data_IF_133434952922
#
_entry.id   IF_133434952922
#
_cell.length_a   1.000
_cell.length_b   1.000
_cell.length_c   1.000
_cell.angle_alpha   90.00
_cell.angle_beta   90.00
_cell.angle_gamma   90.00
#
_symmetry.space_group_name_H-M   'P 1'
#
loop_
_entity.id
_entity.type
_entity.pdbx_description
1 polymer ?
#
# COMPACT_ATOMS: atom_id res chain seq x y z
N UNK A 1 0.18 -1.13 13.51
CA UNK A 1 -0.27 0.06 13.36
C UNK A 1 -0.40 0.43 12.19
N UNK A 2 -1.64 1.56 11.99
CA UNK A 2 -2.02 1.70 10.67
C UNK A 2 -1.79 3.09 10.13
N UNK A 3 -1.95 3.68 9.24
CA UNK A 3 -1.72 5.05 8.77
C UNK A 3 -1.98 6.08 9.12
N UNK A 4 -3.51 5.99 9.65
CA UNK A 4 -4.21 6.62 10.69
C UNK A 4 -4.03 6.50 11.94
N UNK A 5 -2.84 5.98 12.49
CA UNK A 5 -2.82 6.12 14.13
C UNK A 5 -1.26 6.69 13.48
N UNK A 6 -0.69 7.04 12.80
CA UNK A 6 0.66 7.86 12.92
C UNK A 6 0.49 9.17 12.75
N UNK A 7 1.57 9.58 13.56
CA UNK A 7 1.66 11.72 13.24
C UNK A 7 3.09 11.60 11.76
N UNK A 8 2.70 12.65 11.27
CA UNK A 8 3.38 13.27 10.59
C UNK A 8 5.15 13.08 10.45
N UNK A 9 5.32 13.35 11.87
CA UNK A 9 7.04 13.28 12.14
C UNK A 9 7.08 11.59 12.10
N UNK A 10 6.63 10.95 12.47
CA UNK A 10 7.04 9.46 12.48
C UNK A 10 7.14 8.96 10.84
N UNK A 11 5.94 9.19 9.98
CA UNK A 11 5.59 9.59 8.38
C UNK A 11 7.44 9.82 8.27
N UNK A 12 7.10 10.97 8.10
CA UNK A 12 8.71 11.97 8.06
C UNK A 12 10.09 10.66 8.12
N UNK A 13 9.86 10.59 9.80
CA UNK A 13 11.04 9.88 10.23
C UNK A 13 11.28 8.67 9.55
N UNK A 14 10.53 7.69 9.31
CA UNK A 14 10.06 6.34 8.38
C UNK A 14 11.15 6.58 6.81
N UNK A 15 10.20 7.99 6.20
CA UNK A 15 10.61 8.33 5.06
C UNK A 15 12.01 9.20 4.90
N UNK A 16 12.70 9.61 5.59
CA UNK A 16 14.05 9.55 5.95
C UNK A 16 15.19 8.66 5.97
N UNK A 17 14.44 7.76 6.94
CA UNK A 17 15.54 6.80 6.91
C UNK A 17 15.66 5.67 5.75
N UNK A 18 14.33 5.44 5.36
CA UNK A 18 14.40 4.91 3.63
C UNK A 18 15.06 5.83 2.84
N UNK A 19 15.18 6.58 2.28
CA UNK A 19 16.33 7.46 1.92
C UNK A 19 17.58 6.99 2.09
N UNK A 20 17.72 7.02 3.60
CA UNK A 20 19.52 6.73 3.98
C UNK A 20 19.78 5.41 3.14
N UNK A 21 18.45 4.64 3.68
CA UNK A 21 19.15 3.39 3.07
C UNK A 21 19.21 2.30 1.66
N UNK A 22 18.46 3.68 0.93
CA UNK A 22 18.48 3.60 -0.14
C UNK A 22 19.77 4.02 -1.38
N UNK A 23 20.06 5.28 -0.69
CA UNK A 23 21.44 5.68 -1.04
C UNK A 23 22.72 4.55 -0.32
N UNK A 24 22.75 3.96 0.45
CA UNK A 24 23.59 3.16 1.25
C UNK A 24 23.45 2.11 2.12
N UNK A 25 24.35 0.52 1.23
CA UNK A 25 24.10 -0.62 1.21
C UNK A 25 23.84 -0.74 3.04
N UNK A 26 22.96 -0.44 4.26
CA UNK A 26 23.20 -0.71 5.54
C UNK A 26 23.84 -2.11 6.16
N UNK A 27 24.60 -1.88 7.22
CA UNK A 27 25.20 -2.82 7.69
C UNK A 27 24.42 -3.83 8.49
N UNK A 28 24.85 -4.88 8.71
CA UNK A 28 23.84 -5.77 9.28
C UNK A 28 23.00 -5.69 10.19
N UNK A 29 22.00 -4.80 10.72
CA UNK A 29 21.60 -3.90 12.17
C UNK A 29 20.85 -4.95 12.91
N UNK A 30 20.38 -6.38 12.26
CA UNK A 30 19.42 -7.72 12.37
C UNK A 30 19.87 -8.63 12.87
N UNK A 31 21.49 -8.55 13.10
CA UNK A 31 22.09 -9.98 13.12
C UNK A 31 21.35 -10.79 14.52
N UNK A 32 21.25 -11.80 14.13
CA UNK A 32 20.45 -12.92 14.82
C UNK A 32 19.12 -12.40 15.12
N UNK A 33 18.17 -11.25 14.83
CA UNK A 33 17.03 -10.87 14.77
C UNK A 33 16.31 -11.85 13.78
N UNK A 34 14.94 -12.88 14.43
CA UNK A 34 14.35 -13.71 13.65
C UNK A 34 12.92 -13.04 13.35
N UNK A 35 12.42 -12.61 11.90
CA UNK A 35 11.45 -12.36 11.44
C UNK A 35 10.49 -12.97 10.92
N UNK A 36 9.08 -13.31 10.63
CA UNK A 36 8.17 -14.40 11.01
C UNK A 36 7.06 -13.46 9.99
N UNK A 37 7.18 -13.71 8.43
CA UNK A 37 5.95 -13.53 7.67
C UNK A 37 4.51 -14.27 7.69
N UNK A 38 4.15 -14.05 8.38
CA UNK A 38 2.10 -14.50 8.34
C UNK A 38 1.55 -14.23 7.49
N UNK A 39 1.00 -14.54 6.31
CA UNK A 39 0.09 -14.84 5.37
C UNK A 39 -0.40 -15.25 4.84
N UNK A 40 -1.96 -14.79 5.47
CA UNK A 40 -3.19 -15.90 5.25
C UNK A 40 -3.89 -15.14 3.68
N UNK A 41 -3.19 -14.25 2.96
CA UNK A 41 -3.89 -13.96 1.39
C UNK A 41 -2.40 -13.83 0.49
N UNK A 42 -2.85 -14.59 -0.36
CA UNK A 42 -1.49 -14.53 -1.75
C UNK A 42 -0.68 -12.83 -2.02
N UNK A 43 0.44 -12.84 -1.88
CA UNK A 43 0.80 -11.44 -2.07
C UNK A 43 2.15 -11.59 -2.64
N UNK A 44 3.03 -11.47 -3.82
CA UNK A 44 4.17 -11.57 -4.06
C UNK A 44 4.89 -10.69 -3.39
N UNK A 45 4.63 -9.43 -3.74
CA UNK A 45 4.84 -7.79 -3.91
C UNK A 45 5.69 -7.86 -2.26
N UNK A 46 4.42 -7.45 -1.45
CA UNK A 46 4.58 -7.48 -0.46
C UNK A 46 5.32 -8.29 0.51
N UNK A 47 4.95 -9.73 0.23
CA UNK A 47 6.09 -10.87 1.18
C UNK A 47 7.32 -10.71 0.64
N UNK A 48 7.83 -10.50 -0.80
CA UNK A 48 8.95 -10.78 -1.16
C UNK A 48 9.38 -9.13 -0.81
N UNK A 49 9.22 -8.30 -0.66
CA UNK A 49 10.02 -7.33 -0.15
C UNK A 49 10.41 -6.83 0.84
N UNK A 50 9.44 -7.49 2.20
CA UNK A 50 9.41 -7.50 3.64
C UNK A 50 10.31 -8.45 4.23
N UNK A 51 10.36 -9.68 3.24
CA UNK A 51 11.56 -10.69 3.33
C UNK A 51 13.51 -10.20 2.63
N UNK A 52 13.40 -9.38 1.82
CA UNK A 52 14.33 -8.65 1.56
C UNK A 52 14.74 -7.80 2.11
N UNK A 53 14.04 -7.15 2.90
CA UNK A 53 14.43 -5.87 3.45
C UNK A 53 14.66 -6.40 4.57
N UNK A 54 14.00 -7.56 5.52
CA UNK A 54 14.70 -7.61 6.69
C UNK A 54 16.01 -8.62 6.37
N UNK A 55 16.40 -9.63 5.36
CA UNK A 55 17.51 -9.88 5.18
C UNK A 55 18.59 -9.11 4.53
N UNK A 56 18.09 -7.88 4.05
CA UNK A 56 19.35 -6.94 3.71
C UNK A 56 19.87 -6.25 4.76
N UNK A 57 18.98 -6.51 5.98
CA UNK A 57 18.72 -6.12 7.29
C UNK A 57 20.41 -6.84 8.41
N UNK A 58 20.35 -7.99 7.85
CA UNK A 58 20.63 -9.40 8.40
C UNK A 58 19.70 -10.48 9.20
N UNK A 59 18.92 -9.92 9.14
CA UNK A 59 17.52 -11.06 10.22
C UNK A 59 17.57 -12.01 9.46
N UNK A 60 17.04 -13.52 9.88
CA UNK A 60 16.32 -14.63 9.53
C UNK A 60 15.14 -14.42 9.31
N UNK A 61 14.50 -15.24 8.73
CA UNK A 61 13.09 -14.52 8.28
C UNK A 61 12.42 -16.17 7.98
N UNK A 62 11.34 -16.44 8.53
CA UNK A 62 10.60 -17.56 7.96
C UNK A 62 8.76 -17.01 7.73
N UNK A 63 8.66 -17.42 6.92
CA UNK A 63 7.16 -17.53 5.78
C UNK A 63 6.06 -18.88 6.56
N UNK A 64 5.31 -18.27 7.18
CA UNK A 64 4.09 -18.70 7.86
C UNK A 64 3.02 -18.83 6.90
N UNK A 65 2.65 -20.05 5.95
CA UNK A 65 1.22 -20.29 5.23
C UNK A 65 0.37 -19.99 5.42
N UNK A 66 -0.72 -19.70 5.82
CA UNK A 66 -2.29 -20.20 6.42
C UNK A 66 -2.77 -21.44 5.98
N UNK A 67 -2.78 -22.02 4.66
CA UNK A 67 -2.49 -22.61 3.85
C UNK A 67 -2.01 -23.96 4.22
N UNK A 68 -1.16 -23.55 5.05
CA UNK A 68 -0.30 -24.84 5.07
C UNK A 68 0.52 -25.38 6.45
N UNK A 69 -0.56 -24.92 7.70
CA UNK A 69 -0.30 -24.41 8.85
C UNK A 69 -1.34 -25.13 9.95
N UNK A 70 -1.25 -25.38 11.25
CA UNK A 70 -2.47 -25.61 11.75
C UNK A 70 -3.69 -24.61 11.63
N UNK A 71 -3.50 -23.29 11.42
CA UNK A 71 -4.56 -22.42 10.72
C UNK A 71 -5.60 -23.16 10.53
N UNK A 72 -5.38 -24.36 9.42
CA UNK A 72 -5.98 -25.05 8.52
C UNK A 72 -6.82 -25.95 9.74
N UNK A 73 -6.43 -26.33 10.61
CA UNK A 73 -6.60 -27.02 11.34
C UNK A 73 -7.94 -26.40 12.71
N UNK A 74 -7.92 -24.82 12.38
CA UNK A 74 -8.77 -24.36 13.55
C UNK A 74 -7.96 -24.12 14.88
N UNK A 75 -6.70 -23.27 14.52
CA UNK A 75 -6.17 -22.72 15.20
C UNK A 75 -6.10 -20.89 15.19
N UNK A 76 -6.23 -20.50 16.32
CA UNK A 76 -7.04 -19.28 16.20
C UNK A 76 -5.70 -18.21 16.05
N UNK A 77 -5.88 -17.15 15.55
CA UNK A 77 -4.78 -15.81 15.08
C UNK A 77 -4.35 -15.59 16.06
N UNK A 78 -4.61 -16.12 17.12
CA UNK A 78 -3.83 -15.12 18.48
C UNK A 78 -2.63 -16.51 18.85
N UNK A 79 -3.18 -18.11 19.05
CA UNK A 79 -2.67 -19.13 18.93
C UNK A 79 -1.41 -18.89 18.71
N UNK A 80 -1.85 -19.01 17.08
CA UNK A 80 -1.03 -18.54 15.95
C UNK A 80 0.41 -17.79 15.79
N UNK A 81 0.27 -16.95 16.78
CA UNK A 81 0.78 -15.88 16.87
C UNK A 81 2.04 -16.02 18.41
N UNK A 82 0.95 -16.51 19.25
CA UNK A 82 1.80 -17.11 20.63
C UNK A 82 3.10 -17.79 20.39
N UNK A 83 2.21 -19.22 19.32
CA UNK A 83 3.29 -19.68 19.08
C UNK A 83 4.55 -19.27 18.03
N UNK A 84 4.35 -18.43 17.36
CA UNK A 84 5.52 -17.78 16.18
C UNK A 84 6.58 -17.18 17.57
N UNK A 85 5.91 -16.47 18.44
CA UNK A 85 6.75 -15.98 19.25
C UNK A 85 7.04 -16.88 20.37
N UNK A 86 6.64 -18.08 20.96
CA UNK A 86 7.59 -18.68 21.92
C UNK A 86 8.72 -19.23 20.35
N UNK A 87 8.33 -19.99 19.65
CA UNK A 87 9.55 -20.69 18.58
C UNK A 87 10.40 -19.52 18.35
N UNK A 88 10.41 -17.91 19.26
CA UNK A 88 11.53 -17.06 19.27
C UNK A 88 11.63 -15.87 17.93
N UNK A 89 10.38 -15.81 17.12
CA UNK A 89 10.42 -14.36 16.08
C UNK A 89 10.10 -13.17 17.09
N UNK A 90 10.57 -11.97 16.98
CA UNK A 90 11.17 -10.56 17.54
C UNK A 90 10.55 -9.91 16.76
N UNK A 91 9.63 -10.21 15.72
CA UNK A 91 8.68 -9.92 14.91
C UNK A 91 8.01 -10.56 13.95
N UNK A 92 6.25 -9.67 14.00
CA UNK A 92 5.64 -10.62 13.23
C UNK A 92 4.98 -9.77 12.39
N UNK A 93 5.52 -10.09 10.54
CA UNK A 93 4.56 -9.34 10.02
C UNK A 93 3.87 -10.19 9.57
N UNK A 94 2.18 -9.47 9.36
CA UNK A 94 1.02 -9.81 8.98
C UNK A 94 0.07 -9.65 7.92
N UNK A 95 -0.14 -10.19 7.13
CA UNK A 95 -1.47 -9.95 6.11
C UNK A 95 -2.57 -10.60 6.19
N UNK A 96 -3.45 -10.38 6.37
CA UNK A 96 -4.78 -10.63 6.77
C UNK A 96 -6.26 -10.41 6.14
N UNK A 97 -7.26 -11.10 5.76
CA UNK A 97 -8.03 -11.16 4.93
C UNK A 97 -9.10 -10.25 6.20
N UNK A 98 -9.07 -9.98 7.24
CA UNK A 98 -9.88 -9.17 8.13
C UNK A 98 -9.14 -8.44 8.06
N UNK A 99 -10.59 -7.31 8.91
CA UNK A 99 -9.78 -5.48 9.11
C UNK A 99 -10.11 -5.69 10.47
N UNK A 100 -8.34 -4.80 10.91
CA UNK A 100 -8.00 -5.35 12.41
C UNK A 100 -7.42 -6.09 12.87
N UNK A 101 -6.80 -7.30 12.25
CA UNK A 101 -6.52 -8.42 12.66
C UNK A 101 -5.19 -8.28 13.40
N UNK A 102 -4.33 -7.23 12.68
CA UNK A 102 -2.97 -7.18 12.70
C UNK A 102 -3.47 -6.04 14.40
N UNK A 103 -3.41 -5.52 14.68
CA UNK A 103 -4.08 -4.79 15.84
C UNK A 103 -4.59 -5.85 17.26
N UNK A 104 -5.34 -6.93 16.94
CA UNK A 104 -5.78 -7.84 17.57
C UNK A 104 -4.71 -8.54 17.63
N UNK A 105 -3.52 -9.28 16.94
CA UNK A 105 -2.73 -10.27 17.31
C UNK A 105 -1.53 -8.79 18.48
N UNK A 106 -1.25 -7.80 17.67
CA UNK A 106 -0.70 -6.77 18.27
C UNK A 106 -0.62 -6.54 20.28
N UNK A 107 -2.26 -7.11 19.81
CA UNK A 107 -2.46 -6.29 21.83
C UNK A 107 -2.19 -8.08 22.83
N UNK A 108 -1.85 -8.98 22.35
CA UNK A 108 -1.48 -10.50 22.60
C UNK A 108 -0.07 -10.84 22.48
N UNK A 109 0.70 -10.17 22.09
CA UNK A 109 2.09 -10.67 21.71
C UNK A 109 2.88 -9.82 22.35
N UNK A 110 3.91 -9.59 23.10
CA UNK A 110 4.73 -9.04 23.53
C UNK A 110 5.78 -8.71 22.49
N UNK A 111 5.72 -8.85 21.10
CA UNK A 111 6.79 -8.32 19.78
C UNK A 111 6.13 -7.39 18.89
N UNK A 112 6.78 -6.61 18.26
CA UNK A 112 6.30 -5.30 17.19
C UNK A 112 5.80 -6.89 16.37
N UNK A 113 4.18 -5.81 15.78
CA UNK A 113 3.37 -6.74 14.69
C UNK A 113 3.22 -5.59 13.99
N UNK A 114 3.90 -6.11 12.62
CA UNK A 114 3.61 -5.18 11.56
C UNK A 114 2.11 -5.68 10.18
N UNK A 115 1.69 -4.67 10.14
CA UNK A 115 0.41 -4.38 9.16
C UNK A 115 1.10 -5.10 7.63
N UNK A 116 0.70 -5.99 7.20
CA UNK A 116 1.26 -5.44 5.30
C UNK A 116 -0.05 -5.86 4.81
N UNK A 117 -1.08 -5.40 5.64
CA UNK A 117 -1.93 -5.27 4.42
C UNK A 117 -3.56 -5.86 5.41
N UNK A 118 -4.49 -5.09 5.82
CA UNK A 118 -5.41 -5.82 6.17
C UNK A 118 -6.78 -6.28 5.58
N UNK A 119 -7.69 -6.97 5.76
CA UNK A 119 -9.11 -6.77 5.35
C UNK A 119 -9.27 -5.53 3.90
N UNK A 120 -10.40 -4.96 4.02
CA UNK A 120 -10.42 -3.48 3.03
C UNK A 120 -10.06 -2.02 4.28
N UNK A 121 -9.14 -2.35 4.96
CA UNK A 121 -9.14 -1.46 6.24
C UNK A 121 -7.07 -0.35 5.64
N UNK A 122 -6.78 -1.34 5.73
CA UNK A 122 -5.31 -1.11 5.63
C UNK A 122 -3.65 -1.26 5.15
N UNK A 123 -2.83 -0.77 4.18
CA UNK A 123 -2.03 -1.32 4.03
C UNK A 123 -1.00 -0.11 4.00
N UNK A 124 -0.63 0.01 5.33
CA UNK A 124 0.22 1.21 5.29
C UNK A 124 1.62 1.25 5.32
N UNK A 125 2.25 -0.04 4.74
CA UNK A 125 3.47 -0.11 4.14
C UNK A 125 3.65 -0.16 2.47
N UNK A 126 2.24 0.12 1.59
CA UNK A 126 2.06 0.61 0.45
C UNK A 126 1.80 2.09 0.33
N UNK A 127 1.57 2.51 1.19
CA UNK A 127 1.46 4.36 1.63
C UNK A 127 2.39 4.89 1.76
N UNK A 128 3.29 4.48 2.72
CA UNK A 128 4.56 4.96 2.92
C UNK A 128 5.53 4.66 1.56
N UNK A 129 5.86 3.56 1.33
CA UNK A 129 6.72 4.00 -0.38
C UNK A 129 5.86 4.08 -1.81
N UNK A 130 4.33 5.07 -1.42
CA UNK A 130 4.06 5.63 -2.51
C UNK A 130 4.23 6.67 -2.09
N UNK A 131 3.85 7.38 -0.93
CA UNK A 131 4.58 8.61 -0.46
C UNK A 131 6.18 8.59 -0.70
N UNK A 132 7.04 7.82 -0.61
CA UNK A 132 8.31 7.72 -0.74
C UNK A 132 8.17 7.97 -2.10
N UNK A 133 7.65 7.25 -3.40
CA UNK A 133 8.02 7.32 -4.84
C UNK A 133 7.50 8.65 -5.13
N UNK A 134 6.72 9.10 -4.70
CA UNK A 134 5.93 10.54 -4.95
C UNK A 134 7.08 11.73 -4.65
N UNK A 135 8.04 11.86 -3.64
CA UNK A 135 9.27 12.33 -2.97
C UNK A 135 10.25 12.52 -4.13
N UNK A 136 10.41 11.87 -4.87
CA UNK A 136 11.39 11.24 -5.39
C UNK A 136 10.81 12.32 -6.84
N UNK A 137 9.75 12.07 -7.21
CA UNK A 137 9.44 13.25 -8.31
C UNK A 137 9.36 14.48 -8.01
N UNK A 138 8.65 15.03 -6.54
CA UNK A 138 7.63 15.77 -6.09
C UNK A 138 8.89 16.61 -5.12
N UNK A 139 8.98 17.58 -4.61
CA UNK A 139 10.11 18.39 -3.90
C UNK A 139 9.22 17.90 -2.41
N UNK A 140 7.59 18.05 -2.33
CA UNK A 140 7.09 18.04 -0.99
C UNK A 140 5.69 17.20 -1.18
N UNK A 141 5.30 16.86 -0.64
CA UNK A 141 3.82 15.71 -0.63
C UNK A 141 2.78 17.02 -0.25
N UNK A 142 2.89 18.16 0.06
CA UNK A 142 1.74 19.41 0.73
C UNK A 142 1.38 19.54 -0.46
N UNK A 143 -0.11 19.55 -0.64
CA UNK A 143 -0.60 20.61 -1.36
C UNK A 143 -0.75 19.87 -2.93
N UNK A 144 -0.09 18.55 -2.85
CA UNK A 144 -0.81 17.81 -4.36
C UNK A 144 -1.95 17.46 -4.73
N UNK A 145 -2.49 17.63 -6.04
CA UNK A 145 -3.52 17.11 -6.53
C UNK A 145 -3.17 15.68 -7.01
N UNK A 146 -4.10 14.99 -5.93
CA UNK A 146 -3.81 13.41 -6.20
C UNK A 146 -5.36 12.95 -7.18
N UNK A 147 -5.22 11.93 -8.22
CA UNK A 147 -6.11 11.60 -8.56
C UNK A 147 -6.64 9.58 -8.18
N UNK A 148 -7.34 9.26 -7.62
CA UNK A 148 -7.19 7.95 -7.63
C UNK A 148 -8.41 7.71 -8.03
N UNK A 149 -8.24 6.47 -8.91
CA UNK A 149 -9.10 6.07 -10.12
C UNK A 149 -9.14 4.49 -10.28
N UNK A 150 -10.02 4.21 -10.09
CA UNK A 150 -10.52 2.44 -9.63
C UNK A 150 -11.43 1.91 -8.70
N UNK A 151 -11.28 1.08 -8.20
CA UNK A 151 -12.45 0.39 -6.87
C UNK A 151 -11.71 0.78 -5.60
N UNK A 152 -12.34 2.04 -5.60
CA UNK A 152 -12.14 2.45 -4.14
C UNK A 152 -12.58 2.13 -2.89
N UNK A 153 -14.02 1.39 -2.76
CA UNK A 153 -14.51 1.04 -1.96
C UNK A 153 -14.16 -0.49 -1.18
N UNK A 154 -12.97 -1.20 -1.76
CA UNK A 154 -12.73 -2.18 -1.30
C UNK A 154 -10.95 -2.16 -1.34
N UNK A 155 -10.47 -0.54 -1.75
CA UNK A 155 -9.18 -0.62 -1.17
C UNK A 155 -8.77 -0.47 -0.47
N UNK A 156 -8.14 -0.98 0.47
CA UNK A 156 -7.22 -0.81 1.49
C UNK A 156 -6.25 -0.29 0.88
N UNK A 157 -5.91 0.22 0.47
CA UNK A 157 -4.69 0.90 -0.45
C UNK A 157 -5.20 2.45 -1.07
N UNK A 158 -6.58 2.54 -1.45
CA UNK A 158 -6.64 4.18 -1.55
C UNK A 158 -7.27 4.43 -0.15
N UNK A 159 -7.67 3.94 0.68
CA UNK A 159 -8.10 4.31 1.83
C UNK A 159 -6.97 4.60 2.86
N UNK A 160 -5.86 4.22 2.66
CA UNK A 160 -4.33 4.57 3.48
C UNK A 160 -3.65 5.88 2.77
N UNK A 161 -3.67 5.66 1.75
CA UNK A 161 -3.22 6.79 0.66
C UNK A 161 -4.43 7.95 0.79
N UNK A 162 -5.41 8.09 1.44
CA UNK A 162 -6.47 9.04 1.67
C UNK A 162 -5.90 9.47 3.00
N UNK A 163 -5.72 8.76 4.05
CA UNK A 163 -4.79 9.08 5.47
C UNK A 163 -3.54 9.58 5.33
N UNK A 164 -2.72 8.86 4.73
CA UNK A 164 -1.68 9.65 4.54
C UNK A 164 -1.08 10.98 3.79
N UNK A 165 -1.85 11.38 2.67
CA UNK A 165 -1.43 12.37 1.61
C UNK A 165 -2.73 13.31 2.31
N UNK A 166 -3.52 13.17 2.89
CA UNK A 166 -4.53 13.98 3.95
C UNK A 166 -3.80 15.07 5.06
N UNK A 167 -3.25 14.40 5.39
CA UNK A 167 -1.98 15.03 6.67
C UNK A 167 -1.39 16.08 6.10
N UNK A 168 -0.92 15.98 4.99
CA UNK A 168 -0.22 16.88 3.98
C UNK A 168 -0.46 18.00 3.18
N UNK A 169 -2.16 18.11 3.52
CA UNK A 169 -2.95 18.64 2.63
C UNK A 169 -3.50 18.41 1.36
N UNK A 170 -2.92 17.66 0.86
CA UNK A 170 -3.31 17.06 -0.66
C UNK A 170 -4.82 17.10 -0.70
N UNK A 171 -5.05 17.57 -2.04
CA UNK A 171 -6.32 17.71 -2.61
C UNK A 171 -6.92 16.08 -3.39
N UNK A 172 -7.18 15.45 -3.07
CA UNK A 172 -7.80 13.90 -3.12
C UNK A 172 -9.28 13.86 -4.52
N UNK A 173 -8.62 13.28 -5.32
CA UNK A 173 -10.32 13.07 -6.11
C UNK A 173 -10.16 11.44 -6.76
N UNK A 174 -11.34 11.00 -5.82
CA UNK A 174 -11.27 9.79 -5.91
C UNK A 174 -12.16 9.63 -6.73
N UNK A 175 -12.12 8.88 -7.91
CA UNK A 175 -13.25 8.24 -9.17
C UNK A 175 -13.25 7.16 -9.41
N UNK A 176 -14.87 6.66 -9.53
CA UNK A 176 -14.73 5.59 -10.24
C UNK A 176 -16.62 5.39 -9.59
N UNK A 177 -17.02 4.45 -10.87
CA UNK A 177 -18.76 3.82 -10.68
C UNK A 177 -18.86 3.64 -9.08
N UNK A 178 -20.34 4.32 -8.74
CA UNK A 178 -20.99 4.61 -7.61
C UNK A 178 -20.74 3.52 -6.84
N UNK A 179 -20.98 2.00 -7.45
CA UNK A 179 -20.23 1.05 -6.34
C UNK A 179 -18.72 0.63 -6.09
N UNK A 180 -18.16 1.30 -6.53
CA UNK A 180 -16.73 0.98 -6.71
C UNK A 180 -16.24 2.11 -5.50
N UNK A 181 -16.73 3.60 -6.01
CA UNK A 181 -16.79 4.96 -5.46
C UNK A 181 -17.79 5.93 -4.81
N UNK A 182 -18.29 4.60 -3.74
CA UNK A 182 -19.51 5.27 -2.68
C UNK A 182 -19.19 7.21 -2.47
N UNK A 183 -20.28 7.99 -2.39
CA UNK A 183 -20.05 9.47 -2.33
C UNK A 183 -19.45 9.52 -0.73
N UNK A 184 -19.64 8.59 0.19
CA UNK A 184 -19.19 8.32 1.58
C UNK A 184 -17.67 8.40 1.78
N UNK A 185 -17.20 7.83 1.14
CA UNK A 185 -15.80 8.05 0.51
C UNK A 185 -15.28 9.33 1.11
N UNK A 186 -16.15 10.11 0.42
CA UNK A 186 -15.39 11.83 1.12
C UNK A 186 -15.05 12.51 2.19
N UNK A 187 -15.92 11.29 3.45
CA UNK A 187 -16.01 11.08 4.55
C UNK A 187 -14.49 11.39 5.04
N UNK A 188 -13.57 10.23 4.20
CA UNK A 188 -12.39 9.59 4.93
C UNK A 188 -11.54 10.72 5.48
N UNK A 189 -11.37 12.16 4.66
CA UNK A 189 -10.59 13.01 5.00
C UNK A 189 -11.00 14.33 4.42
N UNK A 190 -10.52 15.50 4.97
CA UNK A 190 -10.96 16.56 4.29
C UNK A 190 -9.72 16.80 3.23
N UNK A 191 -10.38 17.55 2.03
CA UNK A 191 -10.09 17.46 1.00
C UNK A 191 -10.33 16.53 0.01
N UNK A 192 -11.15 15.55 0.62
CA UNK A 192 -11.34 14.52 -0.48
C UNK A 192 -12.51 14.83 -1.42
N UNK A 193 -12.56 14.85 -2.47
CA UNK A 193 -13.58 14.31 -3.64
C UNK A 193 -13.87 13.27 -3.98
N UNK A 194 -15.36 13.11 -4.27
CA UNK A 194 -15.40 12.35 -4.94
C UNK A 194 -16.09 12.31 -6.37
N UNK A 195 -16.10 12.15 -7.79
CA UNK A 195 -16.65 11.75 -9.21
C UNK A 195 -17.00 10.98 -10.00
N UNK A 196 -17.64 11.32 -10.76
CA UNK A 196 -17.54 9.99 -11.50
C UNK A 196 -16.98 10.39 -13.26
N UNK A 197 -16.09 11.40 -12.98
CA UNK A 197 -15.89 12.20 -14.42
C UNK A 197 -14.72 12.02 -13.86
N UNK A 198 -13.78 10.89 -15.31
CA UNK A 198 -12.36 10.88 -15.12
C UNK A 198 -11.39 11.86 -15.83
N UNK A 199 -12.21 12.66 -16.40
CA UNK A 199 -11.56 13.95 -16.70
C UNK A 199 -11.51 14.93 -15.61
N UNK A 200 -12.53 15.27 -14.66
CA UNK A 200 -12.43 15.87 -13.75
C UNK A 200 -11.54 15.93 -12.93
N UNK A 201 -11.26 14.33 -12.39
CA UNK A 201 -10.49 13.75 -11.45
C UNK A 201 -8.92 14.35 -11.88
N UNK A 202 -8.95 13.70 -13.11
CA UNK A 202 -7.39 13.73 -13.78
C UNK A 202 -6.62 15.73 -13.79
N UNK A 203 -7.66 16.33 -14.00
CA UNK A 203 -7.52 17.52 -14.62
C UNK A 203 -6.72 18.04 -13.59
N UNK A 204 -5.19 18.41 -14.22
CA UNK A 204 -4.36 19.27 -13.56
C UNK A 204 -3.55 18.20 -12.37
N UNK A 205 -4.17 17.20 -12.14
CA UNK A 205 -3.48 16.44 -11.07
C UNK A 205 -1.84 16.30 -11.19
N UNK A 206 -1.24 15.81 -10.11
CA UNK A 206 0.59 15.68 -9.79
C UNK A 206 0.36 14.42 -9.95
N UNK A 207 -0.13 13.73 -9.71
CA UNK A 207 -0.08 12.06 -9.21
C UNK A 207 -1.49 11.59 -10.11
N UNK A 208 -1.35 10.35 -10.69
CA UNK A 208 -2.49 10.00 -10.99
C UNK A 208 -1.95 8.37 -10.61
N UNK A 209 -2.98 8.05 -9.36
CA UNK A 209 -3.17 6.40 -9.35
C UNK A 209 -4.09 5.84 -9.50
N UNK A 210 -3.83 4.26 -10.31
CA UNK A 210 -4.99 3.86 -10.35
C UNK A 210 -4.95 2.19 -9.95
N UNK A 211 -6.02 1.91 -9.55
CA UNK A 211 -6.26 0.80 -9.11
C UNK A 211 -6.92 -0.56 -9.61
N UNK A 212 -6.46 -1.52 -9.25
CA UNK A 212 -6.68 -2.60 -9.33
C UNK A 212 -8.19 -2.70 -9.87
N UNK A 213 -9.09 -3.44 -10.70
CA UNK A 213 -9.95 -3.64 -10.95
C UNK A 213 -10.51 -5.19 -10.83
N UNK A 214 -10.82 -5.89 -9.99
CA UNK A 214 -11.40 -7.58 -9.66
C UNK A 214 -12.46 -7.43 -10.53
N UNK A 215 -12.56 -8.37 -11.74
CA UNK A 215 -13.78 -8.87 -12.63
C UNK A 215 -14.88 -9.38 -11.82
N UNK A 216 -14.29 -10.34 -10.91
CA UNK A 216 -15.69 -10.88 -9.79
C UNK A 216 -16.24 -9.85 -9.28
N UNK A 217 -15.70 -8.40 -8.57
CA UNK A 217 -16.52 -7.69 -7.69
C UNK A 217 -17.50 -6.62 -8.71
N UNK A 218 -17.16 -6.80 -10.49
CA UNK A 218 -18.03 -6.26 -11.08
C UNK A 218 -19.28 -7.19 -11.41
N UNK A 219 -19.43 -8.72 -11.17
CA UNK A 219 -20.36 -9.40 -11.22
C UNK A 219 -21.41 -9.17 -10.46
N UNK A 220 -22.22 -8.95 -11.09
CA UNK A 220 -23.87 -8.33 -10.28
C UNK A 220 -23.90 -6.95 -9.95
N UNK A 221 -22.96 -6.06 -10.48
CA UNK A 221 -22.98 -4.48 -10.48
C UNK A 221 -23.60 -4.00 -11.69
N UNK A 222 -24.12 -2.92 -11.70
CA UNK A 222 -24.98 -1.88 -12.62
C UNK A 222 -23.98 -1.68 -13.90
N UNK A 223 -22.99 -1.77 -13.76
CA UNK A 223 -21.44 -1.44 -14.70
C UNK A 223 -21.05 -2.51 -15.37
N UNK A 224 -20.93 -2.79 -16.47
CA UNK A 224 -20.03 -4.12 -16.90
C UNK A 224 -18.82 -2.98 -16.93
N UNK A 225 -17.88 -4.64 -17.57
CA UNK A 225 -16.65 -4.36 -17.91
C UNK A 225 -15.96 -3.89 -19.39
N UNK A 226 -16.95 -3.75 -19.79
CA UNK A 226 -17.01 -2.90 -21.01
C UNK A 226 -16.95 -1.47 -21.01
N UNK A 227 -18.34 -1.52 -19.82
CA UNK A 227 -18.56 0.40 -19.75
C UNK A 227 -17.60 0.93 -18.72
N UNK A 228 -16.90 -0.52 -17.80
CA UNK A 228 -16.12 0.81 -17.06
C UNK A 228 -14.60 0.70 -17.78
N UNK A 229 -14.55 -0.07 -18.60
CA UNK A 229 -13.54 0.64 -19.76
C UNK A 229 -13.30 1.46 -20.61
N UNK A 230 -14.87 1.95 -20.85
CA UNK A 230 -15.28 3.17 -22.01
C UNK A 230 -15.10 4.29 -20.97
N UNK A 231 -15.45 4.34 -19.71
CA UNK A 231 -15.83 5.55 -18.73
C UNK A 231 -14.39 5.68 -17.84
N UNK A 232 -13.98 4.97 -17.01
CA UNK A 232 -13.11 5.02 -16.11
C UNK A 232 -11.26 4.43 -16.69
N UNK A 233 -11.22 3.43 -17.92
CA UNK A 233 -9.73 3.45 -18.19
C UNK A 233 -8.91 4.58 -18.56
N UNK A 234 -7.77 4.56 -17.65
CA UNK A 234 -6.40 5.56 -17.69
C UNK A 234 -5.98 5.03 -19.19
N UNK A 235 -6.44 5.69 -19.74
CA UNK A 235 -5.40 6.21 -21.38
C UNK A 235 -4.61 7.33 -21.77
N UNK A 236 -3.78 7.27 -22.39
CA UNK A 236 -2.98 8.27 -22.96
C UNK A 236 -3.20 10.27 -23.12
N UNK A 237 -4.45 9.83 -23.94
CA UNK A 237 -5.96 10.89 -24.01
C UNK A 237 -5.98 12.14 -22.70
N UNK A 238 -6.60 10.82 -21.71
CA UNK A 238 -7.07 10.93 -20.51
C UNK A 238 -5.78 11.54 -19.60
N UNK A 239 -5.03 10.77 -19.37
CA UNK A 239 -3.69 11.16 -18.80
C UNK A 239 -2.92 12.72 -18.96
N UNK A 240 -3.15 13.00 -20.74
CA UNK A 240 -2.88 14.38 -20.94
C UNK A 240 -3.71 15.82 -20.25
N UNK A 241 -4.41 15.37 -18.99
CA UNK A 241 -5.67 16.14 -18.85
C UNK A 241 -4.92 16.72 -17.34
N UNK A 242 -4.01 15.56 -17.18
CA UNK A 242 -3.09 15.70 -15.49
C UNK A 242 -1.79 16.77 -15.81
N UNK A 243 -1.16 17.20 -14.83
CA UNK A 243 -0.15 18.11 -15.31
C UNK A 243 1.10 17.12 -16.11
N UNK A 244 1.48 18.04 -17.24
CA UNK A 244 2.38 17.22 -17.71
C UNK A 244 3.39 16.34 -17.69
N UNK A 245 4.02 16.67 -15.96
CA UNK A 245 5.13 16.24 -15.32
C UNK A 245 4.37 14.83 -14.37
N UNK A 246 2.88 14.64 -14.50
CA UNK A 246 2.53 13.65 -13.72
C UNK A 246 3.06 12.52 -14.09
N UNK A 247 3.20 11.68 -12.43
CA UNK A 247 3.30 10.62 -12.41
C UNK A 247 2.63 9.53 -12.21
N UNK A 248 2.34 8.57 -13.09
CA UNK A 248 1.54 7.81 -13.11
C UNK A 248 2.05 6.11 -11.97
N UNK A 249 0.82 5.64 -11.29
CA UNK A 249 1.21 4.89 -9.87
C UNK A 249 0.64 4.50 -10.09
N UNK A 250 0.49 2.54 -9.61
CA UNK A 250 -0.28 1.73 -9.49
C UNK A 250 0.28 0.91 -8.32
N UNK A 251 -0.47 0.35 -7.50
CA UNK A 251 0.20 -0.57 -6.29
C UNK A 251 -0.25 -2.22 -6.58
N UNK A 252 -0.21 -2.42 -8.16
CA UNK A 252 -0.50 -3.72 -8.60
C UNK A 252 -1.08 -4.68 -8.31
N UNK A 253 -1.21 -5.71 -8.64
CA UNK A 253 -0.69 -6.02 -9.97
C UNK A 253 -1.88 -5.32 -11.26
N UNK A 254 -1.00 -4.89 -12.54
CA UNK A 254 -1.65 -4.03 -13.64
C UNK A 254 -2.44 -5.22 -14.41
N UNK A 255 -3.97 -5.10 -14.45
CA UNK A 255 -4.55 -5.86 -15.99
C UNK A 255 -4.39 -4.67 -17.02
N UNK A 256 -3.93 -4.88 -18.17
CA UNK A 256 -2.90 -4.16 -18.72
C UNK A 256 -4.36 -4.37 -19.90
N UNK A 257 -5.05 -3.29 -20.25
CA UNK A 257 -6.09 -3.09 -21.14
C UNK A 257 -7.65 -2.88 -20.12
N UNK A 258 -7.40 -3.00 -19.15
CA UNK A 258 -8.58 -2.88 -18.12
C UNK A 258 -8.54 -1.47 -17.35
N UNK A 259 -7.88 -1.28 -16.45
CA UNK A 259 -7.95 -0.17 -15.93
C UNK A 259 -6.86 1.27 -16.00
N UNK A 260 -5.88 0.33 -16.91
CA UNK A 260 -5.40 1.42 -17.99
C UNK A 260 -4.62 0.53 -18.68
N UNK A 261 -4.52 1.51 -19.82
CA UNK A 261 -3.64 0.72 -21.35
C UNK A 261 -2.22 0.51 -20.91
N UNK A 262 -1.54 -0.77 -22.01
CA UNK A 262 -1.01 -1.05 -21.47
C UNK A 262 0.48 -0.14 -22.51
N UNK A 263 0.56 0.74 -23.33
CA UNK A 263 1.18 1.77 -23.70
C UNK A 263 1.36 2.50 -22.37
N UNK A 264 0.80 3.16 -21.45
CA UNK A 264 0.82 3.67 -20.25
C UNK A 264 1.73 2.88 -19.14
N UNK A 265 1.04 1.60 -18.78
CA UNK A 265 2.08 1.13 -17.90
C UNK A 265 3.78 0.87 -18.38
N UNK A 266 3.76 1.24 -19.81
CA UNK A 266 5.54 1.09 -19.59
C UNK A 266 6.04 2.24 -20.42
N UNK A 267 4.62 3.58 -20.03
CA UNK A 267 5.45 4.94 -20.35
C UNK A 267 6.15 6.14 -19.90
N UNK A 268 7.18 6.63 -19.78
CA UNK A 268 7.93 7.60 -19.09
C UNK A 268 7.15 7.98 -18.26
N UNK A 269 5.82 8.54 -17.89
CA UNK A 269 4.98 9.08 -16.55
C UNK A 269 4.64 7.29 -15.66
N UNK A 270 5.07 6.42 -16.21
CA UNK A 270 4.78 5.36 -15.04
C UNK A 270 5.93 4.80 -14.39
N UNK A 271 5.65 5.34 -13.14
CA UNK A 271 6.78 4.87 -11.95
C UNK A 271 6.65 3.61 -11.09
N UNK A 272 6.09 2.83 -11.93
CA UNK A 272 5.33 1.81 -10.80
C UNK A 272 6.28 0.64 -10.65
N UNK A 273 7.02 0.45 -11.38
CA UNK A 273 8.41 -0.29 -11.05
C UNK A 273 9.37 0.03 -9.83
N UNK A 274 9.38 1.87 -10.08
CA UNK A 274 10.17 2.37 -9.08
C UNK A 274 9.19 2.15 -7.83
N UNK A 275 8.30 2.27 -7.74
CA UNK A 275 7.51 2.05 -6.41
C UNK A 275 7.56 0.36 -5.99
N UNK A 276 7.58 -0.57 -6.46
CA UNK A 276 7.88 -1.85 -6.34
C UNK A 276 9.48 -1.89 -5.68
N UNK A 277 10.27 -1.10 -6.99
CA UNK A 277 12.16 -1.32 -5.82
C UNK A 277 12.19 -0.31 -4.55
N UNK A 278 10.96 0.40 -4.31
CA UNK A 278 10.93 1.48 -2.91
C UNK A 278 10.57 0.46 -2.02
N UNK A 279 9.46 -0.44 -2.21
CA UNK A 279 9.12 -1.17 -1.69
C UNK A 279 10.45 -1.56 -0.42
N UNK A 280 11.41 -1.90 -0.48
CA UNK A 280 12.30 -2.42 0.32
C UNK A 280 13.09 -1.31 1.30
N UNK A 281 13.26 -0.03 0.68
CA UNK A 281 14.64 0.44 1.72
C UNK A 281 13.03 1.02 2.20
N UNK A 282 11.73 1.49 2.25
CA UNK A 282 10.70 1.37 3.13
C UNK A 282 10.22 0.65 4.14
N UNK A 283 10.64 -0.74 3.61
CA UNK A 283 9.99 -1.39 4.38
C UNK A 283 11.51 -2.01 5.31
N UNK A 284 12.48 -2.11 4.82
CA UNK A 284 14.02 -1.44 6.04
C UNK A 284 13.78 -0.71 6.89
N UNK A 285 12.91 0.50 6.90
CA UNK A 285 12.98 1.60 7.82
C UNK A 285 11.75 1.34 8.59
N UNK A 286 10.42 0.98 8.14
CA UNK A 286 9.42 -0.09 9.13
C UNK A 286 10.33 -1.14 10.31
N UNK A 287 10.75 -2.03 9.62
CA UNK A 287 11.64 -2.88 10.56
C UNK A 287 12.59 -2.47 11.72
N UNK A 288 13.40 -1.20 10.77
CA UNK A 288 14.22 -0.85 12.15
C UNK A 288 13.47 0.16 12.86
N UNK A 289 12.65 0.76 12.79
CA UNK A 289 11.79 1.60 13.92
C UNK A 289 10.94 0.49 14.86
N UNK A 290 10.39 -0.39 13.98
CA UNK A 290 9.94 -1.34 14.73
C UNK A 290 10.82 -1.81 15.91
N UNK A 291 11.97 -2.55 15.53
CA UNK A 291 13.04 -2.70 16.30
C UNK A 291 13.69 -1.79 17.55
N UNK A 292 12.98 -0.67 17.38
CA UNK A 292 13.42 0.64 18.05
C UNK A 292 15.15 0.93 17.76
N UNK A 293 15.73 0.31 16.25
CA UNK A 293 16.93 0.04 16.31
C UNK A 293 17.57 1.97 16.09
N UNK A 294 18.64 2.24 16.35
CA UNK A 294 18.96 3.31 15.86
C UNK A 294 20.06 3.48 14.89
N UNK A 295 19.64 4.05 13.77
CA UNK A 295 20.70 3.99 12.73
C UNK A 295 21.30 5.39 11.88
#
# INVERSE_FOLDING_TARGET
MGIEQLESEEIDAILRLARRFQRARPRPLFKEKRVALLFYEASTRTRISFEFAAKVLGATTTIVHATASSVEKGESLIDTGLTIRALGAQVIIIRHPSSGAPLVLARHVDVPVINAGDGMHEHPSQALLDAFTILQHRKTLRGLRVAIVGDIYHSRVARSEVYLLSRYGAKIALCGPPELAPDSAATLASGVQVTRNIGEALRGADVVMVLRIQKERLAGKQISLEQYIAQYQVTPERLRLAQRDAILMHPGPIIRGMELTGELADSPQSVVLEQVANGVPVRMAILARALQIRV
#
